data_IF_383940297125
#
_entry.id   IF_383940297125
#
_cell.length_a   1.000
_cell.length_b   1.000
_cell.length_c   1.000
_cell.angle_alpha   90.00
_cell.angle_beta   90.00
_cell.angle_gamma   90.00
#
_symmetry.space_group_name_H-M   'P 1'
#
loop_
_entity.id
_entity.type
_entity.pdbx_description
1 polymer ?
#
# COMPACT_ATOMS: atom_id res chain seq x y z
N UNK A 1 -50.05 60.42 -6.54
CA UNK A 1 -49.74 59.83 -7.52
C UNK A 1 -47.92 58.96 -7.44
N UNK A 2 -48.21 58.00 -7.68
CA UNK A 2 -47.25 57.16 -7.08
C UNK A 2 -45.35 57.32 -7.31
N UNK A 3 -44.54 56.92 -6.39
CA UNK A 3 -43.16 57.23 -6.55
C UNK A 3 -42.97 55.76 -7.18
N UNK A 4 -41.87 55.81 -8.06
CA UNK A 4 -41.05 55.06 -8.70
C UNK A 4 -39.90 54.62 -8.09
N UNK A 5 -40.29 52.94 -7.33
CA UNK A 5 -39.33 52.30 -6.82
C UNK A 5 -37.63 51.93 -7.93
N UNK A 6 -36.63 52.44 -7.53
CA UNK A 6 -35.32 52.00 -8.24
C UNK A 6 -35.11 50.27 -7.43
N UNK A 7 -35.39 49.65 -8.64
CA UNK A 7 -34.83 47.97 -8.65
C UNK A 7 -33.41 48.13 -8.55
N UNK A 8 -32.23 47.40 -7.80
CA UNK A 8 -30.94 47.22 -7.57
C UNK A 8 -30.71 46.07 -7.95
N UNK A 9 -30.18 46.34 -9.33
CA UNK A 9 -29.98 44.73 -9.83
C UNK A 9 -28.41 44.38 -8.91
N UNK A 10 -28.27 43.29 -8.51
CA UNK A 10 -26.43 42.74 -8.00
C UNK A 10 -26.69 42.11 -8.70
N UNK A 11 -25.00 42.13 -9.65
CA UNK A 11 -24.43 40.77 -10.16
C UNK A 11 -23.79 39.71 -9.26
N UNK A 12 -24.78 38.64 -9.99
CA UNK A 12 -24.34 37.57 -9.85
C UNK A 12 -22.94 37.16 -8.78
N UNK A 13 -22.86 36.43 -7.87
CA UNK A 13 -21.30 36.32 -7.20
C UNK A 13 -20.86 35.63 -8.31
N UNK A 14 -19.21 35.62 -8.32
CA UNK A 14 -18.25 34.57 -9.38
C UNK A 14 -18.38 33.27 -8.30
N UNK A 15 -17.69 32.24 -9.29
CA UNK A 15 -17.58 31.11 -9.00
C UNK A 15 -15.87 31.26 -8.31
N UNK A 16 -15.98 31.12 -6.89
CA UNK A 16 -14.35 31.05 -6.82
C UNK A 16 -13.74 29.56 -6.86
N UNK A 17 -12.55 29.77 -7.71
CA UNK A 17 -12.28 28.47 -7.96
C UNK A 17 -11.95 27.79 -6.33
N UNK A 18 -12.55 26.44 -6.59
CA UNK A 18 -12.84 25.33 -5.76
C UNK A 18 -11.21 24.84 -5.25
N UNK A 19 -10.42 25.42 -3.73
CA UNK A 19 -9.58 24.94 -3.38
C UNK A 19 -8.79 23.33 -3.19
N UNK A 20 -8.73 22.62 -3.81
CA UNK A 20 -8.12 21.36 -3.12
C UNK A 20 -8.15 21.21 -2.08
N UNK A 21 -9.27 20.26 -1.81
CA UNK A 21 -8.96 19.92 0.04
C UNK A 21 -7.92 18.69 0.16
N UNK A 22 -6.64 19.43 0.43
CA UNK A 22 -5.75 18.49 0.82
C UNK A 22 -6.33 17.49 1.83
N UNK A 23 -6.28 16.22 1.32
CA UNK A 23 -6.53 15.14 2.09
C UNK A 23 -5.93 15.06 3.15
N UNK A 24 -6.96 14.46 4.51
CA UNK A 24 -6.06 14.39 5.22
C UNK A 24 -4.80 13.86 5.26
N UNK A 25 -3.35 14.09 5.45
CA UNK A 25 -2.63 13.26 6.23
C UNK A 25 -2.82 12.18 7.03
N UNK A 26 -2.68 10.86 6.73
CA UNK A 26 -2.66 9.68 7.95
C UNK A 26 -1.83 10.19 8.71
N UNK A 27 -2.60 9.70 9.77
CA UNK A 27 -1.41 9.81 11.39
C UNK A 27 -0.25 8.61 10.94
N UNK A 28 0.80 8.75 11.70
CA UNK A 28 1.89 8.18 10.95
C UNK A 28 2.34 6.91 11.82
N UNK A 29 0.80 6.66 12.61
CA UNK A 29 0.69 5.06 12.66
C UNK A 29 -0.13 4.22 11.88
N UNK A 30 -0.69 4.83 11.11
CA UNK A 30 -1.31 4.32 9.74
C UNK A 30 -0.18 4.57 8.31
N UNK A 31 0.33 5.44 8.74
CA UNK A 31 1.77 5.26 7.67
C UNK A 31 2.40 4.12 7.71
N UNK A 32 2.72 4.00 9.53
CA UNK A 32 3.98 2.64 9.42
C UNK A 32 3.05 1.18 9.39
N UNK A 33 1.77 1.30 9.27
CA UNK A 33 0.85 0.01 9.14
C UNK A 33 0.96 -0.13 8.15
N UNK A 34 0.57 0.48 7.32
CA UNK A 34 0.81 0.53 5.21
C UNK A 34 2.02 0.26 4.88
N UNK A 35 3.31 0.19 5.61
CA UNK A 35 4.50 0.45 5.61
C UNK A 35 5.09 -1.05 5.63
N UNK A 36 4.28 -1.49 6.64
CA UNK A 36 4.49 -3.06 7.29
C UNK A 36 3.57 -3.73 6.26
N UNK A 37 2.41 -3.59 5.54
CA UNK A 37 1.68 -4.29 4.71
C UNK A 37 2.36 -4.43 3.29
N UNK A 38 2.78 -3.62 3.00
CA UNK A 38 3.59 -3.02 2.03
C UNK A 38 5.00 -3.75 2.18
N UNK A 39 5.81 -4.09 3.18
CA UNK A 39 6.80 -4.90 3.45
C UNK A 39 6.54 -6.38 3.66
N UNK A 40 5.28 -6.70 4.13
CA UNK A 40 5.16 -8.47 3.97
C UNK A 40 4.59 -8.72 2.87
N UNK A 41 3.94 -7.90 1.57
CA UNK A 41 3.53 -7.92 0.33
C UNK A 41 5.05 -8.57 -0.45
N UNK A 42 6.12 -7.58 -0.29
CA UNK A 42 7.09 -7.35 -0.95
C UNK A 42 8.25 -8.92 -0.88
N UNK A 43 8.23 -9.20 0.73
CA UNK A 43 8.83 -10.81 1.27
C UNK A 43 7.99 -11.74 0.79
N UNK A 44 6.44 -11.62 0.56
CA UNK A 44 5.94 -12.74 -0.46
C UNK A 44 6.04 -12.96 -1.68
N UNK A 45 6.55 -11.61 -2.11
CA UNK A 45 6.53 -12.08 -3.47
C UNK A 45 8.04 -12.74 -3.77
N UNK A 46 9.21 -12.13 -2.88
CA UNK A 46 10.37 -13.08 -2.67
C UNK A 46 10.40 -13.87 -2.56
N UNK A 47 9.61 -14.62 -1.56
CA UNK A 47 9.18 -15.88 -0.77
C UNK A 47 8.83 -16.69 -2.07
N UNK A 48 8.28 -16.29 -2.78
CA UNK A 48 7.25 -17.32 -4.17
C UNK A 48 8.11 -17.45 -5.25
N UNK A 49 9.41 -16.18 -5.72
CA UNK A 49 10.61 -16.14 -6.61
C UNK A 49 11.36 -17.87 -5.91
N UNK A 50 11.77 -17.56 -4.56
CA UNK A 50 12.71 -18.53 -3.64
C UNK A 50 12.12 -19.96 -4.04
N UNK A 51 10.61 -20.01 -3.98
CA UNK A 51 10.57 -21.65 -3.95
C UNK A 51 9.99 -21.99 -5.56
N UNK A 52 9.98 -20.93 -6.33
CA UNK A 52 10.09 -21.42 -8.05
C UNK A 52 11.73 -21.69 -7.74
N UNK A 53 12.57 -21.35 -7.76
CA UNK A 53 13.60 -21.59 -8.34
C UNK A 53 14.61 -22.62 -7.43
N UNK A 54 13.82 -22.78 -6.44
CA UNK A 54 14.01 -24.20 -5.76
C UNK A 54 13.23 -25.67 -6.09
N UNK A 55 12.18 -25.49 -6.88
CA UNK A 55 11.72 -26.54 -8.04
C UNK A 55 12.17 -26.04 -8.85
N UNK A 56 13.02 -25.07 -9.57
CA UNK A 56 13.36 -25.41 -11.21
C UNK A 56 14.70 -26.01 -10.91
N UNK A 57 15.57 -26.22 -9.58
CA UNK A 57 16.78 -26.64 -9.39
C UNK A 57 16.17 -28.34 -9.33
N UNK A 58 15.34 -28.28 -8.84
CA UNK A 58 14.96 -29.94 -8.01
C UNK A 58 14.42 -31.35 -9.89
N UNK A 59 14.08 -30.18 -10.50
CA UNK A 59 13.61 -30.66 -11.73
C UNK A 59 14.83 -30.96 -12.81
N UNK A 60 15.99 -30.33 -12.74
CA UNK A 60 17.19 -30.10 -13.53
C UNK A 60 17.49 -31.39 -13.50
N UNK A 61 17.40 -32.42 -12.51
CA UNK A 61 18.64 -33.97 -12.46
C UNK A 61 17.63 -34.79 -12.83
N UNK A 62 16.14 -34.85 -12.92
CA UNK A 62 15.43 -35.67 -13.05
C UNK A 62 13.69 -35.64 -13.81
N UNK A 63 13.85 -36.40 -14.74
CA UNK A 63 12.24 -36.47 -15.09
C UNK A 63 11.96 -35.02 -16.26
N UNK A 64 11.55 -35.45 -17.28
CA UNK A 64 11.03 -34.42 -18.09
C UNK A 64 9.49 -35.39 -17.99
N UNK A 65 8.52 -34.32 -17.54
CA UNK A 65 7.00 -34.88 -17.31
C UNK A 65 6.42 -34.10 -16.33
N UNK A 66 6.02 -33.03 -16.46
CA UNK A 66 5.21 -32.57 -15.25
C UNK A 66 4.31 -31.39 -15.97
N UNK A 67 3.02 -32.39 -16.05
CA UNK A 67 1.71 -31.42 -16.80
C UNK A 67 1.68 -29.72 -16.51
N UNK A 68 1.02 -29.24 -17.55
CA UNK A 68 0.87 -27.61 -16.96
C UNK A 68 -0.24 -27.09 -16.39
N UNK A 69 -1.19 -28.23 -16.17
CA UNK A 69 -2.80 -28.20 -14.65
C UNK A 69 -1.78 -28.36 -13.19
N UNK A 70 -0.49 -29.14 -13.50
CA UNK A 70 -0.15 -29.41 -11.80
C UNK A 70 0.81 -28.10 -11.24
N UNK A 71 1.33 -27.69 -12.55
CA UNK A 71 2.32 -26.20 -12.66
C UNK A 71 1.70 -24.94 -12.01
N UNK A 72 0.44 -25.06 -12.20
CA UNK A 72 -0.84 -23.90 -11.50
C UNK A 72 -1.19 -24.35 -10.81
N UNK A 73 -1.42 -25.38 -10.14
CA UNK A 73 -1.71 -25.90 -8.34
C UNK A 73 -0.84 -25.83 -7.57
N UNK A 74 0.37 -25.88 -8.40
CA UNK A 74 2.00 -25.73 -7.43
C UNK A 74 1.75 -24.17 -7.38
N UNK A 75 2.04 -23.58 -8.44
CA UNK A 75 1.63 -21.72 -8.11
C UNK A 75 0.79 -21.61 -7.08
N UNK A 76 -0.25 -21.63 -7.51
CA UNK A 76 -1.43 -21.18 -5.91
C UNK A 76 -0.68 -21.82 -4.44
N UNK A 77 -0.32 -23.12 -4.21
CA UNK A 77 -0.24 -23.47 -2.95
C UNK A 77 1.18 -22.47 -2.63
N UNK A 78 2.25 -22.16 -3.38
CA UNK A 78 3.37 -21.38 -3.11
C UNK A 78 2.82 -19.86 -2.76
N UNK A 79 1.88 -19.33 -3.71
CA UNK A 79 1.53 -18.35 -2.98
C UNK A 79 0.48 -17.65 -1.94
N UNK A 80 -0.35 -18.97 -1.62
CA UNK A 80 -0.43 -19.04 -0.04
C UNK A 80 0.23 -19.26 0.65
N UNK A 81 0.87 -19.97 0.63
CA UNK A 81 2.15 -20.30 1.61
C UNK A 81 3.09 -19.39 1.94
N UNK A 82 3.26 -18.78 0.98
CA UNK A 82 4.55 -17.31 0.57
C UNK A 82 3.69 -16.34 1.82
N UNK A 83 2.25 -15.90 1.32
CA UNK A 83 1.27 -14.84 2.19
C UNK A 83 1.70 -15.02 3.51
N UNK A 84 1.19 -16.90 4.01
CA UNK A 84 1.39 -16.95 5.24
C UNK A 84 2.97 -16.86 5.85
N UNK A 85 3.43 -17.50 5.45
CA UNK A 85 5.16 -17.08 5.83
C UNK A 85 5.33 -15.77 5.90
N UNK A 86 5.24 -14.92 5.34
CA UNK A 86 5.71 -13.30 5.11
C UNK A 86 4.83 -12.97 6.30
N UNK A 87 3.26 -12.82 6.74
CA UNK A 87 2.89 -12.49 7.78
C UNK A 87 3.44 -12.58 8.97
N UNK A 88 3.88 -14.56 9.17
CA UNK A 88 4.18 -14.82 10.79
C UNK A 88 5.18 -13.74 10.87
N UNK A 89 5.77 -13.36 9.94
CA UNK A 89 7.47 -12.74 9.81
C UNK A 89 8.99 -14.21 10.09
N UNK A 90 8.69 -15.22 9.34
CA UNK A 90 9.37 -16.15 10.16
C UNK A 90 10.43 -15.64 9.06
N UNK A 91 10.93 -15.27 8.14
CA UNK A 91 11.94 -14.81 7.38
C UNK A 91 12.27 -13.51 8.37
N UNK A 92 11.74 -12.61 7.99
CA UNK A 92 12.05 -11.49 8.93
C UNK A 92 12.52 -9.96 7.87
N UNK A 93 12.54 -10.44 6.49
CA UNK A 93 12.96 -9.31 5.53
C UNK A 93 11.69 -8.00 5.89
N UNK A 94 10.46 -8.64 5.56
CA UNK A 94 9.24 -7.56 6.20
C UNK A 94 9.68 -6.71 6.94
N UNK A 95 10.44 -6.91 8.34
CA UNK A 95 10.34 -6.38 9.60
C UNK A 95 11.55 -5.69 9.21
N UNK A 96 12.61 -6.10 8.49
CA UNK A 96 14.00 -4.99 8.24
C UNK A 96 13.58 -3.96 7.37
N UNK A 97 12.39 -4.35 6.60
CA UNK A 97 12.30 -3.32 5.48
C UNK A 97 11.35 -2.12 6.59
N UNK A 98 10.87 -2.47 7.11
CA UNK A 98 9.91 -1.64 7.77
C UNK A 98 10.24 -0.95 8.76
N UNK A 99 11.62 -1.70 9.64
CA UNK A 99 12.12 -0.67 10.34
C UNK A 99 13.31 0.41 9.59
N UNK A 100 13.71 -0.38 8.69
CA UNK A 100 15.19 0.72 7.56
C UNK A 100 13.87 1.88 6.52
N UNK A 101 12.91 1.62 6.80
CA UNK A 101 11.90 3.04 5.66
C UNK A 101 11.14 3.52 7.00
N UNK A 102 11.38 3.31 8.11
CA UNK A 102 10.50 4.02 9.16
C UNK A 102 11.13 4.99 9.68
N UNK A 103 12.31 5.18 9.69
CA UNK A 103 13.32 6.17 9.91
C UNK A 103 13.16 7.63 9.09
N UNK A 104 12.60 7.04 7.73
CA UNK A 104 11.90 7.96 7.29
C UNK A 104 10.51 8.54 6.79
N UNK A 105 9.78 8.12 7.52
CA UNK A 105 8.72 8.60 8.15
C UNK A 105 8.75 10.17 8.99
N UNK A 106 7.97 11.06 8.47
CA UNK A 106 7.92 11.90 9.57
C UNK A 106 7.40 12.02 10.63
N UNK A 107 8.06 12.36 11.69
CA UNK A 107 8.26 12.76 13.01
C UNK A 107 6.89 13.24 13.18
N UNK A 108 5.90 13.31 13.83
CA UNK A 108 4.60 13.52 14.19
C UNK A 108 4.81 14.75 15.02
N UNK A 109 4.85 15.67 14.76
CA UNK A 109 5.06 16.97 14.80
C UNK A 109 3.73 17.01 16.04
N UNK A 110 4.53 16.99 17.35
CA UNK A 110 4.28 17.39 18.62
C UNK A 110 2.62 18.87 18.51
N UNK A 111 1.33 17.90 18.33
CA UNK A 111 0.33 19.51 18.09
C UNK A 111 0.74 20.80 19.12
N UNK A 112 1.31 21.62 18.62
CA UNK A 112 1.72 23.08 19.51
C UNK A 112 0.37 23.47 19.52
N UNK A 113 -0.04 23.00 21.18
CA UNK A 113 -0.83 24.37 21.68
C UNK A 113 -1.12 25.40 21.59
N UNK A 114 -2.03 25.92 21.26
CA UNK A 114 -2.63 27.06 20.84
C UNK A 114 -2.62 27.93 22.59
N UNK A 115 -1.66 29.10 22.38
CA UNK A 115 -1.68 29.88 23.73
C UNK A 115 -3.03 31.36 23.29
#
# INVERSE_FOLDING_TARGET
>A
MAALSSFGFTPSGAPQPGGVARSPKPPVSGERAALREAAEGFEAIMLRKMLASARASSFAEETPLTGGGMQQFQAMRDEHFADLAARSGAFGFARSIEASLAQHLPASEPMQGDS
#
